data_IF_793505061454
#
_entry.id   IF_793505061454
#
_cell.length_a   1.000
_cell.length_b   1.000
_cell.length_c   1.000
_cell.angle_alpha   90.00
_cell.angle_beta   90.00
_cell.angle_gamma   90.00
#
_symmetry.space_group_name_H-M   'P 1'
#
loop_
_entity.id
_entity.type
_entity.pdbx_description
1 polymer ?
#
# COMPACT_ATOMS: atom_id res chain seq x y z
N UNK A 1 -36.66 33.10 -31.28
CA UNK A 1 -35.50 32.08 -31.34
C UNK A 1 -34.90 31.66 -30.63
N UNK A 2 -35.56 31.29 -29.20
CA UNK A 2 -34.55 30.75 -28.13
C UNK A 2 -33.59 29.71 -28.70
N UNK A 3 -32.35 29.69 -28.50
CA UNK A 3 -31.42 28.65 -29.15
C UNK A 3 -31.65 27.62 -27.84
N UNK A 4 -32.23 26.35 -27.98
CA UNK A 4 -32.33 25.59 -27.26
C UNK A 4 -30.86 24.67 -26.62
N UNK A 5 -30.48 25.67 -25.82
CA UNK A 5 -29.04 25.10 -25.09
C UNK A 5 -29.16 23.77 -24.11
N UNK A 6 -29.67 22.66 -25.27
CA UNK A 6 -29.61 21.25 -24.50
C UNK A 6 -27.72 21.07 -24.22
N UNK A 7 -28.60 20.24 -22.78
CA UNK A 7 -26.90 20.10 -22.00
C UNK A 7 -25.77 19.55 -22.89
N UNK A 8 -24.77 21.17 -23.33
CA UNK A 8 -23.68 20.25 -23.99
C UNK A 8 -22.88 18.91 -23.09
N UNK A 9 -22.50 17.90 -23.50
CA UNK A 9 -21.93 17.03 -22.24
C UNK A 9 -20.66 17.77 -22.25
N UNK A 10 -19.70 17.47 -21.23
CA UNK A 10 -18.33 17.73 -20.68
C UNK A 10 -17.41 17.29 -22.11
N UNK A 11 -16.47 18.57 -22.28
CA UNK A 11 -15.61 18.58 -22.87
C UNK A 11 -14.69 17.53 -22.98
N UNK A 12 -14.68 16.44 -24.02
CA UNK A 12 -13.40 15.67 -23.77
C UNK A 12 -12.14 16.03 -23.35
N UNK A 13 -11.46 16.88 -23.82
CA UNK A 13 -10.27 17.30 -23.48
C UNK A 13 -10.73 17.73 -22.06
N UNK A 14 -11.05 18.57 -21.62
CA UNK A 14 -11.19 18.20 -19.74
C UNK A 14 -11.02 17.45 -19.04
N UNK A 15 -11.93 16.70 -19.62
CA UNK A 15 -11.74 15.52 -18.58
C UNK A 15 -10.55 14.70 -18.87
N UNK A 16 -10.09 14.59 -20.17
CA UNK A 16 -8.85 14.27 -19.93
C UNK A 16 -7.19 14.90 -19.58
N UNK A 17 -7.40 16.46 -19.26
CA UNK A 17 -6.96 16.67 -19.15
C UNK A 17 -6.88 16.89 -17.43
N UNK A 18 -7.75 16.52 -16.34
CA UNK A 18 -8.14 16.43 -15.53
C UNK A 18 -7.63 14.99 -14.70
N UNK A 19 -7.89 13.76 -15.57
CA UNK A 19 -7.26 12.63 -15.70
C UNK A 19 -5.71 12.76 -15.66
N UNK A 20 -4.97 13.36 -16.82
CA UNK A 20 -3.58 13.82 -16.08
C UNK A 20 -3.12 14.58 -15.12
N UNK A 21 -3.92 15.82 -14.71
CA UNK A 21 -3.53 15.94 -13.58
C UNK A 21 -4.07 15.46 -11.97
N UNK A 22 -4.76 14.08 -12.06
CA UNK A 22 -5.35 13.56 -11.08
C UNK A 22 -3.90 12.68 -11.11
N UNK A 23 -3.40 12.39 -12.36
CA UNK A 23 -2.21 10.84 -12.17
C UNK A 23 -1.13 11.88 -11.49
N UNK A 24 -0.53 12.78 -12.14
CA UNK A 24 0.81 13.44 -11.34
C UNK A 24 0.26 13.74 -9.96
N UNK A 25 -0.73 14.52 -9.65
CA UNK A 25 -1.36 14.92 -7.88
C UNK A 25 -0.89 13.71 -7.38
N UNK A 26 -1.23 12.33 -7.59
CA UNK A 26 -1.53 11.11 -7.23
C UNK A 26 -0.07 11.05 -6.38
N UNK A 27 0.65 10.73 -7.31
CA UNK A 27 2.39 10.36 -7.46
C UNK A 27 2.80 11.25 -6.33
N UNK A 28 2.51 12.82 -6.53
CA UNK A 28 3.00 13.95 -5.62
C UNK A 28 2.49 13.79 -4.11
N UNK A 29 1.00 13.43 -3.99
CA UNK A 29 0.14 12.85 -2.86
C UNK A 29 1.61 11.46 -2.17
N UNK A 30 1.17 10.67 -3.08
CA UNK A 30 2.18 9.47 -2.29
C UNK A 30 3.52 9.93 -1.97
N UNK A 31 4.51 11.03 -2.39
CA UNK A 31 5.61 11.06 -2.29
C UNK A 31 5.61 12.49 -0.76
N UNK A 32 4.58 13.14 -0.79
CA UNK A 32 4.32 14.31 0.07
C UNK A 32 4.36 13.57 1.32
N UNK A 33 3.40 12.18 1.63
CA UNK A 33 2.87 11.46 2.84
C UNK A 33 4.47 11.08 2.95
N UNK A 34 5.50 10.95 2.60
CA UNK A 34 6.52 10.22 2.93
C UNK A 34 7.56 11.34 3.23
N UNK A 35 7.20 12.77 2.79
CA UNK A 35 8.11 13.54 3.72
C UNK A 35 8.30 14.00 4.73
N UNK A 36 9.66 13.85 4.96
CA UNK A 36 10.14 14.59 6.44
C UNK A 36 9.87 16.12 6.38
N UNK A 37 9.29 17.00 5.25
CA UNK A 37 9.61 18.22 5.42
C UNK A 37 8.15 18.71 5.05
N UNK A 38 7.54 17.85 5.59
CA UNK A 38 5.94 18.42 5.25
C UNK A 38 5.18 17.99 6.13
N UNK A 39 4.20 18.88 6.92
CA UNK A 39 2.73 17.99 8.02
C UNK A 39 1.88 17.62 6.60
N UNK A 40 0.55 16.73 7.79
CA UNK A 40 -0.62 16.81 6.90
C UNK A 40 -1.44 17.56 6.85
N UNK A 41 -1.13 19.13 7.01
CA UNK A 41 -2.35 19.63 6.63
C UNK A 41 -1.63 20.67 5.51
N UNK A 42 -0.11 20.53 5.35
CA UNK A 42 0.37 21.20 4.05
C UNK A 42 -0.36 20.33 3.41
N UNK A 43 0.18 18.69 3.36
CA UNK A 43 -0.14 18.09 1.87
C UNK A 43 -1.96 18.03 1.82
N UNK A 44 -2.74 18.01 2.70
CA UNK A 44 -4.07 18.32 2.18
C UNK A 44 -4.23 19.51 1.59
N UNK A 45 -3.97 20.63 2.16
CA UNK A 45 -4.01 22.05 1.49
C UNK A 45 -3.53 22.03 0.15
N UNK A 46 -2.28 21.47 0.04
CA UNK A 46 -1.48 21.73 -1.43
C UNK A 46 -2.17 20.88 -2.19
N UNK A 47 -2.00 19.60 -2.15
CA UNK A 47 -1.56 18.14 -3.10
C UNK A 47 -3.27 17.49 -3.01
N UNK A 48 -3.70 17.09 -1.81
CA UNK A 48 -4.90 16.40 -1.87
C UNK A 48 -6.38 17.16 -1.51
N UNK A 49 -6.57 18.31 -1.74
CA UNK A 49 -8.01 18.82 -1.97
C UNK A 49 -7.83 19.40 -3.79
N UNK A 50 -6.69 19.57 -4.52
CA UNK A 50 -6.25 19.55 -5.58
C UNK A 50 -6.42 18.11 -6.23
N UNK A 51 -6.12 17.24 -5.59
CA UNK A 51 -6.23 16.00 -6.26
C UNK A 51 -7.91 15.45 -6.63
N UNK A 52 -8.72 15.98 -5.35
CA UNK A 52 -9.73 15.61 -5.25
C UNK A 52 -10.58 16.11 -6.50
N UNK A 53 -10.15 17.74 -6.49
CA UNK A 53 -10.76 18.48 -7.25
C UNK A 53 -10.86 17.54 -8.88
N UNK A 54 -9.51 17.27 -9.24
CA UNK A 54 -9.17 16.47 -9.99
C UNK A 54 -9.89 15.58 -10.26
N UNK A 55 -10.07 14.64 -9.55
CA UNK A 55 -10.62 13.52 -9.41
C UNK A 55 -12.30 13.94 -9.84
N UNK A 56 -12.91 14.67 -9.29
CA UNK A 56 -14.04 15.01 -9.60
C UNK A 56 -14.70 15.96 -10.99
N UNK A 57 -13.54 16.76 -11.34
CA UNK A 57 -12.95 17.16 -12.89
C UNK A 57 -13.85 15.94 -13.76
N UNK A 58 -12.68 14.84 -13.50
CA UNK A 58 -13.34 13.30 -14.44
C UNK A 58 -14.22 12.99 -14.31
N UNK A 59 -14.75 12.85 -12.91
CA UNK A 59 -16.19 12.27 -12.67
C UNK A 59 -17.37 12.78 -13.24
N UNK A 60 -17.64 14.42 -13.54
CA UNK A 60 -17.93 14.90 -14.31
C UNK A 60 -18.98 14.34 -15.79
N UNK A 61 -17.70 12.93 -16.22
CA UNK A 61 -17.88 12.52 -17.56
C UNK A 61 -18.80 11.67 -16.91
N UNK A 62 -19.89 11.21 -17.62
CA UNK A 62 -20.79 10.34 -17.58
C UNK A 62 -20.39 8.58 -18.97
N UNK A 63 -20.83 8.17 -18.86
CA UNK A 63 -20.82 7.13 -19.70
C UNK A 63 -21.57 7.33 -20.90
N UNK A 64 -20.90 7.37 -22.17
CA UNK A 64 -19.73 6.15 -22.18
C UNK A 64 -18.36 6.77 -22.28
N UNK A 65 -18.19 8.49 -22.20
CA UNK A 65 -16.99 8.96 -21.96
C UNK A 65 -15.96 8.47 -20.73
N UNK A 66 -16.80 8.15 -19.72
CA UNK A 66 -15.70 7.49 -18.48
C UNK A 66 -15.39 6.74 -18.29
N UNK A 67 -16.08 5.21 -19.03
CA UNK A 67 -15.68 4.26 -19.85
C UNK A 67 -14.08 4.25 -20.83
N UNK A 68 -14.08 5.32 -21.79
CA UNK A 68 -13.29 5.44 -22.53
C UNK A 68 -11.62 6.15 -22.01
N UNK A 69 -12.01 7.32 -21.29
CA UNK A 69 -11.26 7.80 -20.13
C UNK A 69 -10.36 6.70 -19.24
N UNK A 70 -11.43 5.90 -18.91
CA UNK A 70 -10.73 4.76 -18.10
C UNK A 70 -9.88 3.49 -18.85
N UNK A 71 -10.40 3.32 -20.12
CA UNK A 71 -9.74 2.30 -20.95
C UNK A 71 -8.12 2.98 -21.07
N UNK A 72 -8.25 4.54 -21.84
CA UNK A 72 -6.91 5.53 -21.84
C UNK A 72 -6.01 4.81 -20.61
N UNK A 73 -6.81 5.44 -19.61
CA UNK A 73 -5.79 5.23 -18.45
C UNK A 73 -5.08 3.88 -17.99
N UNK A 74 -5.76 3.06 -18.45
CA UNK A 74 -4.84 1.69 -18.16
C UNK A 74 -4.25 1.19 -19.46
N UNK A 75 -4.33 1.84 -20.59
CA UNK A 75 -3.48 1.88 -21.73
C UNK A 75 -2.19 1.97 -21.60
N UNK A 76 -1.86 3.06 -20.12
CA UNK A 76 -0.91 3.74 -20.19
C UNK A 76 0.10 3.04 -19.57
N UNK A 77 1.40 3.46 -19.10
CA UNK A 77 2.39 2.31 -18.92
C UNK A 77 2.73 2.90 -17.21
N UNK A 78 2.19 4.42 -16.77
CA UNK A 78 2.56 4.83 -16.03
C UNK A 78 1.40 4.40 -14.38
N UNK A 79 1.59 3.85 -13.59
CA UNK A 79 0.77 3.31 -12.11
C UNK A 79 0.36 4.15 -11.95
N UNK A 80 0.34 5.26 -12.07
CA UNK A 80 -0.67 6.07 -11.46
C UNK A 80 -1.71 6.45 -11.90
N UNK A 81 -1.74 6.16 -13.31
CA UNK A 81 -3.01 6.48 -14.17
C UNK A 81 -3.66 5.14 -13.98
N UNK A 82 -3.47 4.18 -13.23
CA UNK A 82 -3.87 2.51 -13.06
C UNK A 82 -4.64 2.73 -11.93
N UNK A 83 -4.03 3.44 -10.85
CA UNK A 83 -4.22 3.76 -9.29
C UNK A 83 -5.45 4.66 -9.56
N UNK A 84 -5.27 5.94 -10.15
CA UNK A 84 -6.89 7.21 -10.81
C UNK A 84 -7.42 6.45 -10.88
N UNK A 85 -7.74 5.69 -12.08
CA UNK A 85 -8.27 4.61 -12.75
C UNK A 85 -9.46 3.76 -11.60
N UNK A 86 -8.51 2.99 -10.86
CA UNK A 86 -9.60 2.17 -9.85
C UNK A 86 -10.25 2.75 -8.61
N UNK A 87 -9.37 3.91 -8.64
CA UNK A 87 -9.87 5.14 -7.41
C UNK A 87 -11.07 5.54 -7.87
N UNK A 88 -10.94 6.43 -9.46
CA UNK A 88 -12.28 6.66 -9.71
C UNK A 88 -13.65 5.83 -10.22
N UNK A 89 -13.11 4.44 -10.67
CA UNK A 89 -14.17 3.41 -10.16
C UNK A 89 -15.02 3.07 -8.57
N UNK A 90 -13.93 3.94 -7.56
CA UNK A 90 -14.64 3.25 -6.36
C UNK A 90 -15.39 4.72 -5.58
N UNK A 91 -15.45 5.83 -6.24
CA UNK A 91 -15.86 6.75 -5.82
C UNK A 91 -17.25 6.93 -7.07
N UNK A 92 -17.54 6.73 -8.30
CA UNK A 92 -18.38 6.67 -9.47
C UNK A 92 -19.48 6.28 -8.57
N UNK A 93 -20.44 7.11 -8.93
CA UNK A 93 -21.75 7.08 -8.56
C UNK A 93 -22.76 5.73 -9.94
N UNK A 94 -21.89 4.88 -10.51
CA UNK A 94 -22.63 4.16 -11.56
C UNK A 94 -22.62 3.30 -10.72
N UNK A 95 -23.72 2.45 -10.44
CA UNK A 95 -24.02 1.30 -9.97
C UNK A 95 -23.12 -0.23 -10.82
N UNK A 96 -22.88 -0.05 -12.08
CA UNK A 96 -21.65 -0.82 -12.29
C UNK A 96 -20.28 -1.16 -12.53
N UNK A 97 -19.85 0.73 -11.52
CA UNK A 97 -18.46 0.36 -11.64
C UNK A 97 -17.70 -0.28 -10.51
N UNK A 98 -18.19 -1.04 -9.58
CA UNK A 98 -17.97 -2.26 -8.83
C UNK A 98 -17.57 -3.50 -9.60
N UNK A 99 -18.75 -3.73 -10.76
CA UNK A 99 -18.96 -4.78 -11.84
C UNK A 99 -17.16 -4.65 -12.43
N UNK A 100 -17.32 -3.35 -12.80
CA UNK A 100 -16.21 -3.50 -13.92
C UNK A 100 -14.85 -3.33 -12.99
N UNK A 101 -14.66 -2.80 -11.74
CA UNK A 101 -13.68 -2.54 -10.66
C UNK A 101 -12.64 -4.24 -10.82
N UNK A 102 -14.01 -4.66 -10.74
CA UNK A 102 -14.20 -6.17 -9.95
C UNK A 102 -13.49 -6.92 -11.33
N UNK A 103 -13.81 -6.88 -12.97
CA UNK A 103 -13.14 -7.28 -13.80
C UNK A 103 -11.78 -6.67 -14.28
N UNK A 104 -11.24 -5.66 -14.48
CA UNK A 104 -10.02 -4.92 -14.55
C UNK A 104 -9.22 -5.22 -13.62
N UNK A 105 -9.57 -5.28 -12.34
CA UNK A 105 -8.61 -5.78 -10.90
C UNK A 105 -8.42 -6.86 -11.13
N UNK A 106 -8.96 -8.21 -11.78
CA UNK A 106 -9.13 -9.38 -12.08
C UNK A 106 -8.08 -10.11 -13.26
N UNK A 107 -8.40 -8.94 -14.16
CA UNK A 107 -7.42 -8.89 -15.47
C UNK A 107 -5.98 -8.53 -15.39
N UNK A 108 -5.85 -7.46 -14.59
CA UNK A 108 -4.54 -6.97 -13.80
C UNK A 108 -3.30 -8.01 -13.55
N UNK A 109 -2.43 -8.00 -13.92
CA UNK A 109 -1.31 -8.74 -12.60
C UNK A 109 0.12 -7.68 -12.36
N UNK A 110 0.74 -8.38 -11.59
CA UNK A 110 2.12 -7.60 -11.10
C UNK A 110 1.49 -6.12 -10.45
N UNK A 111 3.03 -5.43 -11.19
CA UNK A 111 2.79 -3.72 -10.60
C UNK A 111 1.22 -3.15 -10.89
N UNK A 112 0.72 -3.52 -11.96
CA UNK A 112 -0.74 -3.14 -12.62
C UNK A 112 -1.28 -3.41 -11.69
N UNK A 113 -1.89 -4.60 -10.49
CA UNK A 113 -2.31 -5.25 -9.74
C UNK A 113 -2.34 -4.57 -8.62
N UNK A 114 -1.32 -4.33 -8.37
CA UNK A 114 -0.11 -3.44 -7.21
C UNK A 114 -1.08 -2.13 -7.23
N UNK A 115 -0.69 -1.13 -8.71
CA UNK A 115 -1.52 0.58 -8.36
C UNK A 115 -2.84 0.49 -8.08
N UNK A 116 -3.79 -0.70 -8.89
CA UNK A 116 -5.22 -0.97 -8.58
C UNK A 116 -5.40 -1.14 -7.24
N UNK A 117 -5.02 -2.09 -6.76
CA UNK A 117 -5.18 -2.08 -5.39
C UNK A 117 -4.84 -1.24 -4.20
N UNK A 118 -4.32 -0.07 -4.87
CA UNK A 118 -3.46 0.96 -3.96
C UNK A 118 -4.89 2.12 -4.38
N UNK A 119 -5.63 2.36 -5.26
CA UNK A 119 -6.64 3.30 -5.86
C UNK A 119 -7.60 2.55 -4.50
N UNK A 120 -8.09 1.25 -4.64
CA UNK A 120 -8.70 0.47 -3.81
C UNK A 120 -8.45 0.95 -2.21
N UNK A 121 -7.35 1.05 -1.66
CA UNK A 121 -7.27 1.38 -0.69
C UNK A 121 -7.92 2.32 0.01
N UNK A 122 -7.69 3.53 -0.52
CA UNK A 122 -8.17 4.54 -0.04
C UNK A 122 -9.39 4.71 -0.53
N UNK A 123 -10.29 4.08 -1.07
CA UNK A 123 -11.72 4.37 -1.06
C UNK A 123 -12.55 4.42 -0.23
N UNK A 124 -14.17 5.13 -0.09
CA UNK A 124 -14.88 5.23 1.10
C UNK A 124 -15.16 3.69 1.64
N UNK A 125 -15.37 3.79 3.14
CA UNK A 125 -15.69 2.16 3.12
C UNK A 125 -17.70 1.80 3.53
N UNK A 126 -18.01 1.98 2.61
CA UNK A 126 -19.43 2.33 2.15
C UNK A 126 -20.38 0.89 1.82
N UNK A 127 -19.21 -0.60 2.09
CA UNK A 127 -20.01 -1.87 1.91
C UNK A 127 -20.24 -2.08 0.69
N UNK A 128 -19.89 -1.31 -0.71
CA UNK A 128 -20.25 -1.85 -1.83
C UNK A 128 -19.35 -2.45 -2.52
N UNK A 129 -18.00 -2.76 -1.54
CA UNK A 129 -16.70 -3.76 -2.37
C UNK A 129 -17.35 -5.18 -2.13
N UNK A 130 -18.30 -5.80 -2.07
CA UNK A 130 -18.68 -7.20 -1.69
C UNK A 130 -18.29 -7.67 -3.37
N UNK A 131 -18.51 -6.90 -3.96
CA UNK A 131 -18.28 -7.67 -6.18
C UNK A 131 -17.24 -7.75 -5.79
N UNK A 132 -15.93 -6.91 -5.61
CA UNK A 132 -14.89 -6.80 -5.84
C UNK A 132 -14.10 -7.82 -4.95
N UNK A 133 -14.06 -7.70 -3.58
CA UNK A 133 -13.73 -8.90 -2.87
C UNK A 133 -14.07 -10.21 -3.01
N UNK A 134 -15.45 -10.86 -3.52
CA UNK A 134 -15.80 -11.80 -4.60
C UNK A 134 -14.77 -12.46 -5.58
N UNK A 135 -14.35 -11.31 -6.22
CA UNK A 135 -14.20 -11.66 -7.45
C UNK A 135 -12.23 -11.52 -7.11
N UNK A 136 -11.59 -10.54 -6.38
CA UNK A 136 -10.17 -11.32 -6.29
C UNK A 136 -9.91 -12.66 -5.63
N UNK A 137 -10.98 -13.02 -4.34
CA UNK A 137 -10.68 -13.98 -3.40
C UNK A 137 -10.74 -15.49 -4.62
N UNK A 138 -11.51 -15.37 -5.74
CA UNK A 138 -11.32 -16.78 -6.75
C UNK A 138 -10.59 -16.26 -7.84
N UNK A 139 -9.82 -15.26 -8.02
CA UNK A 139 -8.93 -15.20 -8.77
C UNK A 139 -7.45 -16.07 -8.98
N UNK A 140 -6.87 -15.78 -8.09
CA UNK A 140 -5.66 -16.01 -7.79
C UNK A 140 -4.80 -15.79 -6.54
N UNK A 141 -3.94 -16.64 -6.18
CA UNK A 141 -3.12 -16.62 -5.18
C UNK A 141 -2.03 -14.61 -4.70
N UNK A 142 -1.82 -13.99 -6.00
CA UNK A 142 -1.68 -12.58 -6.44
C UNK A 142 -2.70 -11.35 -6.21
N UNK A 143 -4.06 -12.34 -6.41
CA UNK A 143 -5.19 -11.14 -6.38
C UNK A 143 -5.99 -11.51 -4.86
N UNK A 144 -5.30 -12.38 -3.93
CA UNK A 144 -5.66 -12.61 -2.81
C UNK A 144 -4.95 -11.96 -2.00
N UNK A 145 -3.64 -12.18 -2.21
CA UNK A 145 -2.32 -10.31 -1.85
C UNK A 145 -2.97 -9.22 -1.76
N UNK A 146 -2.95 -8.99 -3.12
CA UNK A 146 -4.22 -7.68 -3.53
C UNK A 146 -4.89 -7.74 -2.57
N UNK A 147 -6.12 -8.48 -2.47
CA UNK A 147 -7.16 -7.82 -1.45
C UNK A 147 -7.05 -8.05 0.37
N UNK A 148 -5.69 -8.77 0.80
CA UNK A 148 -5.24 -8.78 2.47
C UNK A 148 -4.58 -7.41 1.91
N UNK A 149 -3.89 -6.78 1.25
CA UNK A 149 -3.44 -5.36 1.18
C UNK A 149 -3.96 -4.29 1.64
N UNK A 150 -5.32 -4.44 0.81
CA UNK A 150 -6.52 -3.86 1.03
C UNK A 150 -7.37 -3.28 2.13
N UNK A 151 -7.73 -4.72 2.48
CA UNK A 151 -8.09 -5.01 3.68
C UNK A 151 -7.71 -4.64 4.34
N UNK A 152 -6.23 -4.66 4.98
CA UNK A 152 -5.38 -4.52 6.07
C UNK A 152 -5.50 -2.87 5.93
N UNK A 153 -5.22 -2.25 4.92
CA UNK A 153 -4.88 -0.64 5.00
C UNK A 153 -5.92 -0.53 5.47
N UNK A 154 -7.34 -1.00 4.99
CA UNK A 154 -9.07 -0.54 5.37
C UNK A 154 -9.44 -0.89 6.91
N UNK A 155 -8.46 -1.66 7.82
CA UNK A 155 -8.70 -2.45 8.96
C UNK A 155 -9.93 -3.17 8.42
N UNK A 156 -10.07 -3.50 7.47
CA UNK A 156 -11.20 -4.65 7.84
C UNK A 156 -10.87 -5.88 7.76
N UNK A 157 -12.40 -7.01 8.27
CA UNK A 157 -11.57 -8.22 8.36
C UNK A 157 -10.84 -9.34 7.29
N UNK A 158 -9.48 -9.75 7.96
CA UNK A 158 -9.24 -10.62 7.32
C UNK A 158 -9.76 -12.02 7.00
N UNK A 159 -9.42 -12.93 6.27
CA UNK A 159 -10.22 -13.88 6.15
C UNK A 159 -9.56 -15.35 5.46
N UNK A 160 -10.17 -16.04 4.73
CA UNK A 160 -9.67 -17.41 3.44
C UNK A 160 -8.38 -16.29 2.39
N UNK A 161 -8.54 -15.30 2.22
CA UNK A 161 -7.92 -14.90 1.53
C UNK A 161 -5.94 -14.84 1.68
N UNK A 162 -5.74 -14.52 3.43
CA UNK A 162 -4.47 -15.02 3.99
C UNK A 162 -3.75 -15.93 3.42
N UNK A 163 -4.65 -17.15 3.71
CA UNK A 163 -3.83 -18.10 3.50
C UNK A 163 -3.86 -18.98 1.66
N UNK A 164 -4.51 -18.43 0.99
CA UNK A 164 -4.64 -18.50 -0.42
C UNK A 164 -3.20 -17.55 -0.99
N UNK A 165 -3.04 -16.44 -0.06
CA UNK A 165 -2.27 -15.24 -0.48
C UNK A 165 -0.43 -15.88 -0.29
N UNK A 166 -0.33 -16.79 1.01
CA UNK A 166 0.03 -17.13 1.21
C UNK A 166 0.95 -18.79 1.08
N UNK A 167 -0.41 -19.40 0.18
CA UNK A 167 0.18 -20.43 -0.73
C UNK A 167 0.49 -20.05 -1.79
N UNK A 168 0.74 -19.10 -2.26
CA UNK A 168 1.25 -18.52 -3.89
C UNK A 168 2.97 -19.10 -4.07
N UNK A 169 3.43 -19.36 -2.79
CA UNK A 169 4.91 -19.57 -2.62
C UNK A 169 5.85 -18.70 -3.42
N UNK A 170 5.51 -17.75 -3.23
CA UNK A 170 6.43 -16.15 -3.56
C UNK A 170 6.30 -14.64 -2.86
N UNK A 171 7.67 -14.81 -2.40
CA UNK A 171 8.09 -13.86 -1.61
C UNK A 171 7.35 -12.61 -1.34
N UNK A 172 6.68 -12.13 -2.34
CA UNK A 172 6.27 -10.71 -2.21
C UNK A 172 4.94 -10.45 -2.10
N UNK A 173 3.97 -11.75 -2.19
CA UNK A 173 2.89 -11.91 -1.62
C UNK A 173 2.66 -12.56 -0.38
N UNK A 174 4.10 -13.53 -0.18
CA UNK A 174 4.07 -13.78 1.72
C UNK A 174 4.46 -12.56 2.26
N UNK A 175 5.17 -11.62 1.76
CA UNK A 175 5.73 -10.14 2.61
C UNK A 175 3.82 -9.38 3.08
N UNK A 176 3.46 -9.37 2.06
CA UNK A 176 1.91 -8.86 2.34
C UNK A 176 1.24 -9.46 3.24
N UNK A 177 1.15 -10.75 3.10
CA UNK A 177 0.55 -12.01 4.27
C UNK A 177 1.10 -10.98 5.36
N UNK A 178 2.41 -11.02 5.68
CA UNK A 178 3.17 -11.20 7.21
C UNK A 178 2.81 -9.72 7.64
N UNK A 179 2.61 -9.01 6.91
CA UNK A 179 2.59 -7.55 7.56
C UNK A 179 1.06 -7.21 7.61
N UNK A 180 -0.04 -8.26 7.19
CA UNK A 180 -1.34 -8.33 7.10
C UNK A 180 -1.54 -8.83 8.77
N UNK A 181 -0.70 -9.60 8.97
CA UNK A 181 -0.79 -10.48 10.30
C UNK A 181 -1.15 -9.73 11.46
N UNK A 182 0.07 -8.51 10.88
CA UNK A 182 -0.30 -7.65 12.56
C UNK A 182 -1.05 -7.47 13.25
N UNK A 183 -2.48 -7.35 12.44
CA UNK A 183 -3.61 -6.68 12.39
C UNK A 183 -5.18 -8.20 13.17
N UNK A 184 -4.27 -9.27 12.77
CA UNK A 184 -5.09 -10.44 13.05
C UNK A 184 -5.53 -10.38 14.91
N UNK A 185 -6.51 -11.05 15.33
CA UNK A 185 -6.64 -11.41 17.01
C UNK A 185 -5.93 -12.21 17.41
N UNK A 186 -5.78 -12.70 18.62
CA UNK A 186 -4.91 -13.76 19.08
C UNK A 186 -5.88 -15.16 18.75
N UNK A 187 -5.45 -15.80 19.01
CA UNK A 187 -4.06 -16.89 18.74
C UNK A 187 -3.86 -16.54 17.36
N UNK A 188 -4.39 -15.97 16.24
CA UNK A 188 -4.05 -15.93 15.04
C UNK A 188 -3.00 -15.83 14.90
N UNK A 189 -2.59 -14.07 14.99
CA UNK A 189 -1.24 -13.50 14.97
C UNK A 189 -0.43 -14.55 15.28
N UNK A 190 -0.47 -14.75 16.20
CA UNK A 190 0.87 -15.76 17.04
C UNK A 190 1.62 -17.16 15.82
N UNK A 191 0.46 -17.37 15.26
CA UNK A 191 0.76 -18.55 14.79
C UNK A 191 1.21 -18.14 13.19
N UNK A 192 0.97 -16.96 12.82
CA UNK A 192 1.61 -16.21 11.36
C UNK A 192 2.63 -15.99 11.66
N UNK A 193 2.90 -15.18 12.91
CA UNK A 193 4.25 -14.67 12.99
C UNK A 193 5.19 -15.33 13.00
N UNK A 194 4.73 -16.88 14.07
CA UNK A 194 6.04 -18.14 14.43
C UNK A 194 5.81 -18.65 13.03
N UNK A 195 4.97 -18.69 12.04
CA UNK A 195 5.69 -19.17 10.43
C UNK A 195 6.49 -18.72 9.78
N UNK A 196 6.44 -17.20 10.18
CA UNK A 196 7.06 -15.94 9.77
C UNK A 196 8.65 -16.25 9.70
N UNK A 197 8.70 -15.90 10.75
CA UNK A 197 10.10 -15.84 11.60
C UNK A 197 10.55 -17.33 11.14
N UNK A 198 10.51 -18.28 11.18
CA UNK A 198 10.78 -19.43 10.41
C UNK A 198 11.38 -19.52 8.95
N UNK A 199 10.44 -18.42 8.35
CA UNK A 199 11.08 -18.84 6.64
C UNK A 199 12.33 -18.26 6.42
N UNK A 200 12.62 -19.19 5.22
CA UNK A 200 13.94 -19.27 4.56
C UNK A 200 14.08 -18.03 4.02
N UNK A 201 13.46 -16.93 3.72
CA UNK A 201 13.08 -16.08 2.87
C UNK A 201 13.59 -14.30 3.85
N UNK A 202 14.66 -13.89 4.02
CA UNK A 202 14.84 -12.43 4.81
C UNK A 202 14.01 -11.47 4.76
N UNK A 203 13.21 -11.48 3.74
CA UNK A 203 12.19 -10.22 3.41
C UNK A 203 10.43 -10.77 4.15
N UNK A 204 10.81 -11.90 4.18
CA UNK A 204 9.29 -12.84 4.63
C UNK A 204 10.00 -12.19 6.20
N UNK A 205 11.22 -13.36 6.79
CA UNK A 205 11.53 -12.91 8.36
C UNK A 205 11.09 -11.06 8.30
N UNK A 206 11.68 -10.51 8.09
CA UNK A 206 11.29 -9.26 8.47
C UNK A 206 10.27 -8.69 8.81
N UNK A 207 9.07 -8.93 7.63
CA UNK A 207 7.70 -8.41 8.17
C UNK A 207 7.19 -9.29 9.04
N UNK A 208 7.44 -10.54 9.35
CA UNK A 208 7.23 -10.97 10.85
C UNK A 208 7.77 -10.43 11.90
N UNK A 209 8.72 -9.82 11.80
CA UNK A 209 9.17 -9.07 13.03
C UNK A 209 8.48 -7.96 12.73
N UNK A 210 8.25 -6.79 11.94
CA UNK A 210 7.28 -5.84 12.17
C UNK A 210 5.87 -5.93 12.26
N UNK A 211 5.10 -7.22 12.44
CA UNK A 211 4.32 -7.38 12.32
C UNK A 211 4.28 -8.12 13.95
N UNK A 212 4.75 -8.93 14.37
CA UNK A 212 5.07 -9.61 15.43
C UNK A 212 5.68 -8.14 17.04
N UNK A 213 6.38 -6.60 16.53
CA UNK A 213 6.78 -6.19 17.56
C UNK A 213 4.97 -5.01 17.69
N UNK A 214 4.30 -5.05 16.55
CA UNK A 214 3.32 -4.34 16.32
C UNK A 214 2.31 -4.88 17.67
N UNK A 215 2.05 -6.21 17.61
CA UNK A 215 1.84 -6.79 18.99
C UNK A 215 2.34 -7.13 19.92
N UNK A 216 3.45 -6.71 20.56
CA UNK A 216 4.67 -6.14 21.51
C UNK A 216 5.17 -8.11 21.79
N UNK A 217 5.34 -8.83 20.75
CA UNK A 217 5.65 -9.86 20.94
C UNK A 217 6.79 -9.79 21.23
N UNK A 218 7.74 -10.72 22.70
CA UNK A 218 9.03 -10.75 22.66
C UNK A 218 9.60 -11.77 21.88
N UNK A 219 9.00 -12.78 21.44
CA UNK A 219 10.01 -13.78 19.91
C UNK A 219 10.64 -12.93 19.34
N UNK A 220 9.99 -12.24 18.36
CA UNK A 220 10.51 -11.86 17.38
C UNK A 220 11.70 -11.00 17.49
N UNK A 221 12.37 -10.24 18.94
CA UNK A 221 13.75 -9.36 19.02
C UNK A 221 15.28 -10.38 18.66
N UNK A 222 15.05 -11.61 18.91
CA UNK A 222 16.01 -12.69 18.51
C UNK A 222 16.28 -12.46 17.13
N UNK A 223 15.22 -12.74 15.96
CA UNK A 223 14.95 -12.66 14.90
C UNK A 223 15.51 -11.25 14.75
N UNK A 224 15.41 -10.28 14.50
CA UNK A 224 15.08 -8.91 14.46
C UNK A 224 16.63 -8.73 14.72
N UNK A 225 18.00 -9.00 15.50
CA UNK A 225 19.19 -9.10 16.18
C UNK A 225 19.87 -9.74 15.13
N UNK A 226 19.47 -11.36 14.36
CA UNK A 226 20.21 -11.46 13.70
C UNK A 226 20.14 -11.22 11.97
N UNK A 227 19.08 -10.55 11.66
CA UNK A 227 18.78 -9.96 10.51
C UNK A 227 19.43 -8.89 10.76
N UNK A 228 19.50 -8.08 11.75
CA UNK A 228 21.03 -6.85 11.43
C UNK A 228 22.32 -7.37 12.00
N UNK A 229 22.66 -8.17 12.08
CA UNK A 229 24.00 -8.52 12.56
C UNK A 229 24.51 -9.26 11.53
N UNK A 230 23.40 -10.24 10.55
CA UNK A 230 23.80 -11.02 9.45
C UNK A 230 24.03 -10.26 8.03
N UNK A 231 23.45 -8.98 8.28
CA UNK A 231 23.54 -7.64 7.45
C UNK A 231 22.43 -8.61 6.00
N UNK A 232 21.69 -9.19 6.36
CA UNK A 232 20.77 -9.80 5.14
C UNK A 232 19.63 -8.85 4.71
N UNK A 233 19.29 -8.60 3.66
CA UNK A 233 18.18 -8.14 3.31
C UNK A 233 17.05 -7.61 3.98
N UNK A 234 16.79 -6.73 4.38
CA UNK A 234 16.48 -5.78 5.50
C UNK A 234 16.97 -5.79 6.42
N UNK A 235 18.31 -5.91 6.56
CA UNK A 235 19.08 -4.94 7.85
C UNK A 235 18.53 -3.80 8.60
N UNK A 236 18.37 -2.85 7.70
CA UNK A 236 18.56 -1.53 8.01
C UNK A 236 17.10 -1.07 8.80
N UNK A 237 16.04 -2.00 8.24
CA UNK A 237 14.71 -2.37 8.63
C UNK A 237 15.01 -2.45 9.88
N UNK A 238 15.42 -3.82 10.07
CA UNK A 238 16.00 -4.19 11.75
C UNK A 238 16.46 -3.23 12.16
N UNK A 239 17.68 -2.90 11.59
CA UNK A 239 18.09 -1.32 12.72
C UNK A 239 17.44 -0.31 13.15
N UNK A 240 16.55 0.00 12.38
CA UNK A 240 15.60 0.82 12.77
C UNK A 240 14.73 0.65 13.46
N UNK A 241 14.25 -0.61 13.67
CA UNK A 241 13.22 -1.49 14.63
C UNK A 241 14.09 -1.55 15.70
N UNK A 242 15.32 -1.75 16.03
CA UNK A 242 16.18 -2.11 17.22
C UNK A 242 16.09 -0.68 17.98
N UNK A 243 16.58 0.30 16.93
CA UNK A 243 16.56 1.73 17.61
C UNK A 243 15.50 2.34 18.35
N UNK A 244 14.13 2.26 17.50
CA UNK A 244 12.59 2.60 17.93
C UNK A 244 12.46 1.85 19.20
N UNK A 245 12.23 0.53 19.48
CA UNK A 245 11.79 0.26 20.15
C UNK A 245 12.82 -1.08 21.26
N UNK A 246 13.97 -1.37 21.17
CA UNK A 246 15.06 -2.12 21.48
C UNK A 246 15.14 -1.10 23.10
N UNK A 247 16.26 -1.75 23.65
CA UNK A 247 17.02 -1.26 24.72
C UNK A 247 18.44 -1.38 24.35
N UNK A 248 19.60 -1.09 25.72
CA UNK A 248 20.84 -0.96 25.45
C UNK A 248 21.69 -2.07 24.71
N UNK A 249 21.32 -3.18 25.06
CA UNK A 249 22.19 -4.88 23.96
C UNK A 249 21.92 -4.24 22.76
N UNK A 250 20.55 -4.05 21.95
CA UNK A 250 20.17 -3.93 20.67
C UNK A 250 20.78 -2.87 20.16
N UNK A 251 21.01 -1.64 20.69
CA UNK A 251 21.75 -0.26 20.95
C UNK A 251 23.09 -0.58 20.26
N UNK A 252 24.39 -1.70 21.06
CA UNK A 252 25.11 -1.66 20.69
C UNK A 252 25.70 -2.45 19.33
N UNK A 253 24.17 -3.30 18.49
CA UNK A 253 24.18 -3.78 17.16
C UNK A 253 24.34 -2.72 16.31
N UNK A 254 23.62 -1.55 16.84
CA UNK A 254 23.67 -0.31 15.46
C UNK A 254 25.20 0.55 15.64
N UNK A 255 25.45 0.48 16.62
CA UNK A 255 26.66 1.10 17.11
C UNK A 255 27.93 0.26 15.74
N UNK A 256 27.75 -0.87 16.28
CA UNK A 256 28.96 -2.06 16.08
C UNK A 256 28.37 -1.60 14.05
N UNK A 257 27.32 -2.24 13.54
CA UNK A 257 27.18 -1.71 12.53
C UNK A 257 27.86 -0.41 11.77
N UNK A 258 27.95 0.45 12.55
CA UNK A 258 29.09 1.57 11.99
C UNK A 258 30.21 1.69 11.48
N UNK A 259 30.89 0.62 12.31
CA UNK A 259 32.30 0.39 11.62
C UNK A 259 32.28 -0.69 9.82
N UNK A 260 31.04 -1.25 9.70
CA UNK A 260 30.52 -1.96 8.45
C UNK A 260 30.40 -0.66 7.54
N UNK A 261 31.21 -0.93 6.11
CA UNK A 261 30.45 0.19 5.03
C UNK A 261 29.61 0.02 4.64
N UNK A 262 28.84 -1.75 4.47
CA UNK A 262 27.87 -1.63 3.35
C UNK A 262 26.67 -1.68 4.54
N UNK A 263 26.95 -1.59 6.14
CA UNK A 263 26.06 -1.15 7.09
C UNK A 263 25.59 0.42 7.41
N UNK A 264 27.19 1.01 7.24
CA UNK A 264 27.10 2.22 7.89
C UNK A 264 26.28 3.83 7.41
N UNK A 265 25.67 3.15 6.32
CA UNK A 265 24.56 4.61 6.27
C UNK A 265 22.95 4.03 6.80
N UNK A 266 23.02 3.03 6.82
CA UNK A 266 21.57 1.96 7.31
C UNK A 266 21.77 2.43 8.76
N UNK A 267 22.76 2.22 9.27
CA UNK A 267 23.29 2.20 11.06
C UNK A 267 23.22 3.39 11.30
N UNK A 268 23.80 4.71 10.60
CA UNK A 268 23.55 5.93 11.11
C UNK A 268 22.15 6.60 10.62
N UNK A 269 21.36 6.26 10.21
CA UNK A 269 20.11 6.28 10.04
C UNK A 269 18.91 6.07 10.64
N UNK A 270 19.40 4.39 11.49
CA UNK A 270 18.92 4.37 12.34
C UNK A 270 19.70 4.74 13.93
N UNK A 271 20.53 5.10 14.10
CA UNK A 271 21.06 6.42 15.57
C UNK A 271 20.19 7.06 15.78
N UNK A 272 19.59 8.08 14.37
CA UNK A 272 18.72 9.23 14.30
C UNK A 272 17.38 8.55 15.39
N UNK A 273 17.14 7.11 15.39
CA UNK A 273 15.56 7.17 16.29
C UNK A 273 16.17 6.41 17.40
N UNK A 274 17.21 6.64 18.00
CA UNK A 274 17.64 5.59 19.67
C UNK A 274 17.14 6.92 20.64
N UNK A 275 17.04 7.91 20.52
CA UNK A 275 16.72 9.36 21.06
C UNK A 275 17.42 9.02 22.33
N UNK A 276 18.58 8.86 22.60
CA UNK A 276 19.70 9.12 23.91
C UNK A 276 20.84 10.27 23.17
N UNK A 277 21.16 11.30 24.14
CA UNK A 277 21.97 12.06 24.19
C UNK A 277 23.00 11.35 22.92
N UNK A 278 23.44 10.19 23.68
CA UNK A 278 25.13 9.80 23.28
C UNK A 278 24.63 9.14 21.73
N UNK A 279 23.61 9.53 20.92
CA UNK A 279 23.16 9.35 19.69
C UNK A 279 22.99 10.28 18.45
N UNK A 280 22.89 12.01 19.50
CA UNK A 280 22.81 12.84 18.84
C UNK A 280 24.22 13.75 19.08
#
# INVERSE_FOLDING_TARGET
>A
MSANIAAAGPFPDIVEENLDEAAFLWGRWETELASLTRNLDEVWSWTEDRLNGAIDGVLVARDPLLTQVIDRALSLRDLNFHTVAAHLLTVAADPQARARLAQLACEAQGASLAAMARGIEVSPLDGTFSTVTRALLKKSPQHCAALVRVKSFQRAKLGDELAAAYEADTVPEQVIVMRAAGTLPEPAVRDWVERGLAHSSPAVRIAAVESGLRQRMRAVWGTAREIAAAQEPGFGTSLRLLAMFGKAPDHRVIVEALAEEKAARAAFWALGHVGTREAV
#
